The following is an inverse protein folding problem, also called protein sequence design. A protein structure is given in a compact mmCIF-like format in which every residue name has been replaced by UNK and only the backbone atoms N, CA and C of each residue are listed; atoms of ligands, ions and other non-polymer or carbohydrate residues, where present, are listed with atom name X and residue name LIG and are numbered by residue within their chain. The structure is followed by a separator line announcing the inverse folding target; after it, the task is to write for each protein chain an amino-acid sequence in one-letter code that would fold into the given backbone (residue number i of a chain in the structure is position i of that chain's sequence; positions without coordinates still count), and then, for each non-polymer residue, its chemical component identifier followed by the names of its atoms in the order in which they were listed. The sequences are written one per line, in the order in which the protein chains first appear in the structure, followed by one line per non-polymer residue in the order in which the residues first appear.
data_IF_710084189524
#
_entry.id   IF_710084189524
#
_cell.length_a   1.000
_cell.length_b   1.000
_cell.length_c   1.000
_cell.angle_alpha   90.00
_cell.angle_beta   90.00
_cell.angle_gamma   90.00
#
_symmetry.space_group_name_H-M   'P 1'
#
loop_
_entity.id
_entity.type
_entity.pdbx_description
1 polymer ?
#
# COMPACT_ATOMS: atom_id res chain seq x y z
N UNK A 1 -29.03 -14.27 9.24
CA UNK A 1 -27.72 -14.31 9.76
C UNK A 1 -27.15 -12.94 8.89
N UNK A 2 -27.03 -11.83 9.27
CA UNK A 2 -26.84 -10.68 8.47
C UNK A 2 -25.49 -10.41 8.59
N UNK A 3 -24.89 -9.43 7.53
CA UNK A 3 -23.21 -9.79 7.30
C UNK A 3 -22.66 -9.11 8.63
N UNK A 4 -21.91 -9.36 9.15
CA UNK A 4 -20.88 -8.67 10.12
C UNK A 4 -20.01 -7.79 9.42
N UNK A 5 -20.59 -7.02 9.62
CA UNK A 5 -19.79 -5.58 9.25
C UNK A 5 -17.91 -5.55 10.46
N UNK A 6 -16.98 -5.62 10.07
CA UNK A 6 -16.02 -5.71 10.83
C UNK A 6 -15.94 -4.49 11.73
N UNK A 7 -16.49 -4.42 12.57
CA UNK A 7 -16.17 -3.68 13.96
C UNK A 7 -14.46 -3.52 13.69
N UNK A 8 -14.36 -2.35 13.03
CA UNK A 8 -12.49 -1.46 13.34
C UNK A 8 -12.80 -0.93 14.43
N UNK A 9 -11.89 -1.56 15.04
CA UNK A 9 -11.56 -1.20 16.49
C UNK A 9 -11.14 0.28 16.40
N UNK A 10 -11.75 1.40 17.06
CA UNK A 10 -11.79 2.90 17.19
C UNK A 10 -10.30 2.94 17.33
N UNK A 11 -9.47 2.45 18.37
CA UNK A 11 -8.21 2.50 18.17
C UNK A 11 -7.28 2.01 17.24
N UNK A 12 -7.25 0.87 16.19
CA UNK A 12 -7.08 0.69 15.15
C UNK A 12 -7.65 1.90 14.01
N UNK A 13 -8.77 2.15 14.16
CA UNK A 13 -9.07 3.53 12.98
C UNK A 13 -8.21 4.19 13.18
N UNK A 14 -8.28 5.16 14.68
CA UNK A 14 -7.50 6.46 14.90
C UNK A 14 -5.63 6.16 14.45
N UNK A 15 -5.10 5.51 15.05
CA UNK A 15 -4.10 5.01 14.47
C UNK A 15 -3.23 4.76 13.62
N UNK A 16 -4.88 4.11 12.74
CA UNK A 16 -4.77 3.90 10.85
C UNK A 16 -4.55 5.47 10.47
N UNK A 17 -5.60 6.88 11.17
CA UNK A 17 -5.88 8.04 10.70
C UNK A 17 -4.20 8.63 10.92
N UNK A 18 -3.48 8.60 11.85
CA UNK A 18 -2.67 8.75 12.47
C UNK A 18 -1.62 9.12 11.44
N UNK A 19 -1.37 7.49 11.45
CA UNK A 19 -0.18 7.23 10.58
C UNK A 19 -0.11 7.43 8.91
N UNK A 20 -1.67 7.43 8.64
CA UNK A 20 -1.84 7.84 7.06
C UNK A 20 -1.29 9.31 7.01
N UNK A 21 -2.26 10.32 8.35
CA UNK A 21 -1.70 11.95 7.93
C UNK A 21 0.27 12.23 8.01
N UNK A 22 0.73 10.70 8.31
CA UNK A 22 2.27 11.15 9.06
C UNK A 22 2.87 10.48 7.43
N UNK A 23 2.36 9.89 6.85
CA UNK A 23 2.38 9.35 5.26
C UNK A 23 2.44 10.32 4.25
N UNK A 24 1.33 10.95 4.35
CA UNK A 24 0.98 12.20 3.19
C UNK A 24 1.92 12.96 3.36
N UNK A 25 1.89 13.77 4.89
CA UNK A 25 2.98 14.72 5.15
C UNK A 25 4.05 14.40 4.31
N UNK A 26 4.99 13.11 4.78
CA UNK A 26 6.25 13.12 3.99
C UNK A 26 5.91 12.69 2.61
N UNK A 27 5.20 12.49 1.49
CA UNK A 27 4.97 12.29 0.31
C UNK A 27 4.82 14.20 0.05
N UNK A 28 3.90 14.85 1.01
CA UNK A 28 4.27 15.89 0.31
C UNK A 28 5.67 16.59 0.00
N UNK A 29 6.67 16.19 1.32
CA UNK A 29 7.71 16.94 0.79
C UNK A 29 8.65 16.74 0.66
N UNK A 30 8.68 15.28 -0.42
CA UNK A 30 9.54 14.33 -1.13
C UNK A 30 8.53 13.87 -2.42
N UNK A 31 9.57 14.61 -3.30
CA UNK A 31 8.86 14.55 -4.55
C UNK A 31 8.83 13.14 -5.13
N UNK A 32 7.78 12.65 -6.27
CA UNK A 32 7.75 11.13 -6.57
C UNK A 32 7.47 9.69 -6.41
N UNK A 33 7.35 10.29 -4.81
CA UNK A 33 6.54 9.35 -4.29
C UNK A 33 5.10 8.94 -4.20
N UNK A 34 4.66 7.87 -3.69
CA UNK A 34 3.22 7.63 -3.93
C UNK A 34 3.02 6.51 -2.53
N UNK A 35 1.74 6.09 -1.87
CA UNK A 35 1.47 5.42 -0.67
C UNK A 35 0.68 4.43 -2.13
N UNK A 36 0.61 3.43 -1.73
CA UNK A 36 -0.25 1.83 -1.78
C UNK A 36 -0.64 1.13 -0.82
N UNK A 37 -1.80 1.52 -0.77
CA UNK A 37 -2.45 0.38 0.12
C UNK A 37 -2.73 -1.03 0.31
N UNK A 38 -2.73 -1.52 1.08
CA UNK A 38 -2.44 -3.42 0.88
C UNK A 38 -2.21 -3.38 0.12
N UNK A 39 -0.90 -3.75 0.26
CA UNK A 39 0.15 -4.20 -1.11
C UNK A 39 0.65 -6.26 -0.63
N UNK A 40 0.24 -6.50 -1.34
CA UNK A 40 1.02 -8.06 -1.18
C UNK A 40 2.69 -7.70 -2.42
N UNK A 41 3.77 -8.07 -0.89
CA UNK A 41 5.03 -8.38 -1.77
C UNK A 41 5.27 -9.70 -1.80
N UNK A 42 5.69 -10.55 -2.88
CA UNK A 42 5.68 -12.01 -3.01
C UNK A 42 7.62 -11.65 -3.71
N UNK A 43 8.07 -12.18 -2.63
CA UNK A 43 9.46 -12.60 -2.53
C UNK A 43 9.62 -14.18 -2.91
N UNK A 44 10.92 -14.64 -3.59
CA UNK A 44 11.31 -15.95 -3.43
C UNK A 44 10.58 -17.43 -2.81
N UNK A 45 11.19 -16.80 -1.53
CA UNK A 45 10.17 -18.33 -0.55
C UNK A 45 8.66 -17.95 0.46
N UNK A 46 8.39 -16.17 -0.03
CA UNK A 46 7.66 -16.07 0.94
C UNK A 46 6.86 -14.56 0.39
N UNK A 47 5.16 -14.66 0.62
CA UNK A 47 4.31 -13.64 0.58
C UNK A 47 4.23 -13.02 1.82
N UNK A 48 4.43 -11.63 2.15
CA UNK A 48 3.34 -10.71 2.80
C UNK A 48 3.01 -9.51 2.57
N UNK A 49 1.78 -9.55 3.29
CA UNK A 49 0.67 -8.73 3.42
C UNK A 49 1.05 -7.24 4.32
N UNK A 50 1.29 -5.75 3.23
CA UNK A 50 1.84 -4.93 3.95
C UNK A 50 0.34 -4.13 3.56
N UNK A 51 0.06 -3.40 4.95
CA UNK A 51 -0.97 -2.32 5.19
C UNK A 51 -1.11 -1.19 4.35
N UNK A 52 0.52 -0.63 4.39
CA UNK A 52 1.07 0.38 3.71
C UNK A 52 2.94 0.43 2.66
N UNK A 53 2.81 0.64 1.43
CA UNK A 53 4.27 0.98 1.01
C UNK A 53 4.05 1.80 0.42
N UNK A 54 5.28 2.74 0.36
CA UNK A 54 6.00 3.91 -0.27
C UNK A 54 6.34 3.46 -1.25
N UNK A 55 6.35 3.70 -2.48
CA UNK A 55 7.29 3.59 -3.97
C UNK A 55 7.20 4.80 -4.78
N UNK A 56 8.16 5.30 -5.55
CA UNK A 56 8.67 5.97 -6.53
C UNK A 56 8.15 5.79 -7.64
N UNK A 57 7.67 6.86 -8.83
CA UNK A 57 7.71 6.70 -9.65
C UNK A 57 8.32 5.65 -10.94
N UNK A 58 9.36 5.72 -10.37
CA UNK A 58 10.54 4.78 -11.14
C UNK A 58 9.97 3.36 -11.28
N UNK A 59 9.62 2.81 -9.88
CA UNK A 59 8.95 1.51 -9.86
C UNK A 59 7.58 1.16 -10.28
N UNK A 60 6.93 2.24 -10.66
CA UNK A 60 5.53 2.02 -11.10
C UNK A 60 5.70 1.55 -12.96
N UNK A 61 6.60 2.59 -13.16
CA UNK A 61 6.63 2.43 -14.51
C UNK A 61 7.40 0.86 -15.30
N UNK A 62 8.44 0.12 -13.78
CA UNK A 62 9.07 -1.22 -14.30
C UNK A 62 7.82 -1.93 -13.92
N UNK A 63 6.84 -1.88 -13.44
CA UNK A 63 6.00 -2.89 -13.03
C UNK A 63 5.01 -2.71 -14.00
N UNK A 64 4.48 -1.69 -14.41
CA UNK A 64 3.63 -2.24 -15.68
C UNK A 64 4.16 -2.57 -17.20
N UNK A 65 5.64 -2.10 -17.19
CA UNK A 65 6.05 -2.90 -17.93
C UNK A 65 6.46 -4.53 -18.22
N UNK A 66 6.45 -4.66 -16.56
CA UNK A 66 6.64 -6.34 -16.37
C UNK A 66 5.17 -6.94 -16.39
N UNK A 67 4.21 -6.07 -16.28
CA UNK A 67 2.74 -6.54 -16.26
C UNK A 67 2.53 -6.76 -17.97
N UNK A 68 2.82 -5.96 -18.89
CA UNK A 68 2.64 -6.04 -20.32
C UNK A 68 3.51 -6.95 -20.53
N UNK A 69 4.65 -7.79 -20.25
CA UNK A 69 5.49 -9.13 -20.71
C UNK A 69 4.07 -10.17 -20.27
N UNK A 70 3.70 -10.37 -19.25
CA UNK A 70 3.09 -11.50 -18.87
C UNK A 70 2.27 -11.68 -19.66
N UNK A 71 1.38 -10.97 -20.73
CA UNK A 71 0.31 -10.68 -21.15
C UNK A 71 0.51 -11.38 -23.01
N UNK A 72 1.69 -11.63 -23.12
CA UNK A 72 2.12 -12.25 -24.79
C UNK A 72 2.55 -13.81 -24.30
#
# INVERSE_FOLDING_TARGET
MGPAYPVVDSNEAICCEYILTILYAAISLLKDLFILFQMTVTGAESSRHMDYAIKNHRWVIQRNNLHNQTKE
#
